data_IF_771931917424
#
_entry.id   IF_771931917424
#
_cell.length_a   1.000
_cell.length_b   1.000
_cell.length_c   1.000
_cell.angle_alpha   90.00
_cell.angle_beta   90.00
_cell.angle_gamma   90.00
#
_symmetry.space_group_name_H-M   'P 1'
#
loop_
_entity.id
_entity.type
_entity.pdbx_description
1 polymer ?
#
# COMPACT_ATOMS: atom_id res chain seq x y z
N UNK A 1 -26.93 -27.10 18.60
CA UNK A 1 -26.60 -26.67 17.60
C UNK A 1 -25.06 -25.92 18.16
N UNK A 2 -24.12 -26.52 17.86
CA UNK A 2 -22.24 -26.04 18.40
C UNK A 2 -22.39 -24.60 17.50
N UNK A 3 -21.91 -23.83 18.81
CA UNK A 3 -21.53 -22.21 18.08
C UNK A 3 -20.04 -22.35 17.35
N UNK A 4 -20.16 -22.04 16.04
CA UNK A 4 -18.94 -22.42 15.71
C UNK A 4 -17.22 -21.16 16.45
N UNK A 5 -16.41 -22.26 16.91
CA UNK A 5 -15.60 -22.04 17.68
C UNK A 5 -14.85 -20.32 16.99
N UNK A 6 -15.61 -19.34 17.70
CA UNK A 6 -15.50 -17.95 17.70
C UNK A 6 -13.99 -17.37 17.53
N UNK A 7 -13.51 -16.52 16.69
CA UNK A 7 -12.52 -16.03 16.29
C UNK A 7 -12.93 -14.84 16.98
N UNK A 8 -12.17 -14.29 17.97
CA UNK A 8 -12.31 -13.42 19.29
C UNK A 8 -11.05 -12.06 19.25
N UNK A 9 -11.17 -11.10 19.30
CA UNK A 9 -9.68 -10.45 19.73
C UNK A 9 -9.52 -10.16 21.40
N UNK A 10 -8.37 -10.10 21.63
CA UNK A 10 -7.85 -10.16 22.95
C UNK A 10 -7.71 -8.96 23.40
N UNK A 11 -7.69 -8.54 24.68
CA UNK A 11 -7.54 -6.79 24.73
C UNK A 11 -6.54 -7.06 26.01
N UNK A 12 -5.43 -6.18 25.99
CA UNK A 12 -4.32 -6.10 27.00
C UNK A 12 -4.26 -4.30 27.27
N UNK A 13 -4.24 -3.98 28.85
CA UNK A 13 -3.93 -2.56 29.32
C UNK A 13 -2.79 -2.41 29.11
N UNK A 14 -2.38 -0.94 28.43
CA UNK A 14 -0.78 -1.22 28.60
C UNK A 14 0.46 -1.14 29.35
N UNK A 15 -0.09 -1.12 30.71
CA UNK A 15 0.86 -0.21 31.52
C UNK A 15 1.21 -1.68 32.52
N UNK A 16 0.75 -2.92 31.66
CA UNK A 16 1.10 -4.04 32.49
C UNK A 16 1.16 -5.49 31.72
N UNK A 17 0.21 -4.75 30.83
CA UNK A 17 -0.01 -6.42 29.47
C UNK A 17 -1.47 -6.98 30.17
N UNK A 18 -2.03 -6.76 31.18
CA UNK A 18 -2.90 -7.35 31.28
C UNK A 18 -3.84 -7.58 30.89
N UNK A 19 -4.25 -8.72 30.65
CA UNK A 19 -5.85 -9.05 29.87
C UNK A 19 -6.64 -8.58 30.50
N UNK A 20 -7.08 -7.38 29.60
CA UNK A 20 -8.28 -6.76 30.21
C UNK A 20 -10.11 -7.68 29.73
N UNK A 21 -9.74 -7.90 28.55
CA UNK A 21 -11.15 -8.87 27.79
C UNK A 21 -10.87 -9.14 26.79
N UNK A 22 -11.83 -9.56 26.24
CA UNK A 22 -12.20 -10.18 24.88
C UNK A 22 -13.33 -9.37 24.12
N UNK A 23 -13.17 -9.61 22.93
CA UNK A 23 -14.04 -8.88 21.66
C UNK A 23 -14.70 -9.87 20.62
N UNK A 24 -15.91 -9.75 20.21
CA UNK A 24 -16.10 -10.93 18.96
C UNK A 24 -15.48 -10.10 17.77
N UNK A 25 -14.56 -10.92 16.59
CA UNK A 25 -14.20 -10.06 15.98
C UNK A 25 -15.16 -9.42 14.65
N UNK A 26 -15.96 -10.36 14.86
CA UNK A 26 -16.96 -10.25 13.41
C UNK A 26 -17.38 -8.53 13.29
N UNK A 27 -17.99 -8.17 14.73
CA UNK A 27 -18.92 -6.80 14.70
C UNK A 27 -18.26 -5.67 14.40
N UNK A 28 -16.72 -5.73 14.72
CA UNK A 28 -15.33 -4.72 14.17
C UNK A 28 -14.84 -4.93 12.90
N UNK A 29 -15.01 -5.91 11.94
CA UNK A 29 -14.73 -6.46 10.59
C UNK A 29 -16.27 -5.71 10.10
N UNK A 30 -17.51 -6.17 10.56
CA UNK A 30 -18.44 -5.62 9.83
C UNK A 30 -18.60 -3.60 9.81
N UNK A 31 -18.31 -3.30 10.74
CA UNK A 31 -18.11 -1.85 10.74
C UNK A 31 -17.41 -1.43 9.44
N UNK A 32 -16.11 -2.02 9.14
CA UNK A 32 -15.18 -1.48 8.64
C UNK A 32 -15.41 -2.13 6.65
N UNK A 33 -15.91 -3.79 6.80
CA UNK A 33 -15.91 -4.06 5.51
C UNK A 33 -17.41 -4.07 4.94
N UNK A 34 -18.28 -3.34 5.60
CA UNK A 34 -19.51 -3.19 4.83
C UNK A 34 -19.37 -1.67 4.28
N UNK A 35 -18.72 -0.43 4.97
CA UNK A 35 -18.56 0.55 4.14
C UNK A 35 -18.23 0.29 3.12
N UNK A 36 -17.20 -0.95 3.12
CA UNK A 36 -16.06 -0.82 2.05
C UNK A 36 -16.76 -1.43 1.09
N UNK A 37 -17.78 -2.07 0.95
CA UNK A 37 -18.03 -3.27 -0.08
C UNK A 37 -19.41 -2.26 -0.45
N UNK A 38 -19.66 -1.37 0.41
CA UNK A 38 -20.92 -0.49 -0.31
C UNK A 38 -22.61 -1.52 -0.01
N UNK A 39 -22.11 -2.54 0.84
CA UNK A 39 -23.41 -3.41 1.22
C UNK A 39 -23.58 -3.95 2.43
N UNK A 40 -24.60 -4.53 3.10
CA UNK A 40 -24.59 -5.55 4.09
C UNK A 40 -23.86 -6.56 3.71
N UNK A 41 -23.14 -6.99 4.84
CA UNK A 41 -22.80 -8.30 4.41
C UNK A 41 -23.76 -9.42 5.25
N UNK A 42 -24.78 -9.25 5.59
CA UNK A 42 -25.51 -10.32 5.97
C UNK A 42 -25.94 -11.76 4.80
N UNK A 43 -25.79 -12.54 5.04
CA UNK A 43 -25.66 -14.14 4.55
C UNK A 43 -24.66 -13.71 3.78
N UNK A 44 -23.21 -13.29 3.84
CA UNK A 44 -21.97 -13.42 2.97
C UNK A 44 -21.10 -14.34 4.27
N UNK A 45 -20.05 -14.55 3.47
CA UNK A 45 -19.06 -15.71 4.06
C UNK A 45 -17.69 -14.94 4.44
N UNK A 46 -17.02 -14.14 5.08
CA UNK A 46 -16.25 -14.05 5.27
C UNK A 46 -14.92 -14.54 5.91
N UNK A 47 -14.04 -14.73 4.51
CA UNK A 47 -13.25 -15.89 5.11
C UNK A 47 -11.55 -14.70 5.16
N UNK A 48 -10.83 -15.14 6.41
CA UNK A 48 -9.47 -14.45 7.06
C UNK A 48 -8.47 -15.64 7.10
N UNK A 49 -7.28 -15.19 6.20
CA UNK A 49 -6.38 -15.92 5.86
C UNK A 49 -5.44 -15.01 6.59
N UNK A 50 -4.62 -15.26 7.69
CA UNK A 50 -3.65 -14.39 8.50
C UNK A 50 -2.68 -14.52 7.73
N UNK A 51 -1.89 -13.47 7.43
CA UNK A 51 -0.41 -13.93 6.74
C UNK A 51 0.60 -13.56 7.92
N UNK A 52 2.19 -14.04 7.76
CA UNK A 52 3.30 -14.26 8.74
C UNK A 52 4.09 -12.81 8.21
N UNK A 53 3.07 -11.56 7.82
CA UNK A 53 3.81 -10.73 7.57
C UNK A 53 4.12 -9.40 9.03
N UNK A 54 4.91 -8.86 8.91
CA UNK A 54 5.38 -8.18 10.31
C UNK A 54 4.75 -7.00 10.32
N UNK A 55 4.21 -6.60 10.92
CA UNK A 55 3.55 -5.07 11.56
C UNK A 55 3.39 -4.36 12.68
N UNK A 56 4.17 -3.48 13.06
CA UNK A 56 4.46 -3.13 14.48
C UNK A 56 3.78 -1.55 14.94
N UNK A 57 3.83 -1.46 14.06
CA UNK A 57 3.04 0.08 14.04
C UNK A 57 2.18 -0.09 14.68
N UNK A 58 1.68 1.25 15.72
CA UNK A 58 0.61 1.73 16.24
C UNK A 58 -0.84 2.02 15.54
N UNK A 59 -1.67 1.81 16.08
CA UNK A 59 -2.71 3.07 15.24
C UNK A 59 -2.61 4.32 16.51
N UNK A 60 -2.14 5.81 15.41
CA UNK A 60 -1.43 6.61 16.56
C UNK A 60 -3.11 7.28 16.67
N UNK A 61 -3.01 8.06 18.35
CA UNK A 61 -3.86 8.94 18.51
C UNK A 61 -4.50 8.13 19.83
N UNK A 62 -5.64 8.67 20.44
CA UNK A 62 -5.89 8.64 22.30
C UNK A 62 -6.86 7.93 22.48
N UNK A 63 -6.90 6.82 22.38
CA UNK A 63 -6.54 5.58 22.24
C UNK A 63 -4.99 5.61 21.76
N UNK A 64 -4.13 5.25 21.65
CA UNK A 64 -3.34 4.10 20.94
C UNK A 64 -3.67 2.75 20.89
N UNK A 65 -3.93 2.15 20.13
CA UNK A 65 -3.76 0.86 19.88
C UNK A 65 -2.51 0.21 18.98
N UNK A 66 -2.10 -1.23 19.52
CA UNK A 66 -1.24 -1.77 18.56
C UNK A 66 -1.66 -3.30 19.00
N UNK A 67 -1.31 -3.47 17.78
CA UNK A 67 -0.92 -5.20 17.77
C UNK A 67 -0.36 -5.94 18.34
N UNK A 68 -0.35 -6.90 19.30
CA UNK A 68 0.93 -7.86 19.70
C UNK A 68 1.09 -8.69 19.61
N UNK A 69 0.25 -9.13 18.08
CA UNK A 69 0.69 -10.52 17.67
C UNK A 69 1.26 -9.57 16.53
N UNK A 70 2.04 -9.00 16.09
CA UNK A 70 2.93 -7.93 15.51
C UNK A 70 3.75 -9.08 13.85
N UNK A 71 3.56 -9.77 14.13
CA UNK A 71 4.40 -11.04 13.78
C UNK A 71 3.42 -11.55 12.38
N UNK A 72 1.99 -11.54 12.75
CA UNK A 72 1.17 -11.17 12.03
C UNK A 72 0.53 -10.28 11.49
N UNK A 73 0.80 -9.16 11.12
CA UNK A 73 0.47 -7.96 10.91
C UNK A 73 -0.66 -7.72 10.02
N UNK A 74 -1.02 -8.36 8.80
CA UNK A 74 -2.03 -8.49 7.79
C UNK A 74 -2.40 -9.81 7.50
N UNK A 75 -3.93 -9.48 6.90
CA UNK A 75 -4.72 -10.78 6.76
C UNK A 75 -5.32 -10.66 5.42
N UNK A 76 -5.53 -11.38 4.29
CA UNK A 76 -6.06 -11.77 3.37
C UNK A 76 -7.27 -11.69 3.98
N UNK A 77 -8.39 -10.88 3.25
CA UNK A 77 -9.66 -10.95 3.41
C UNK A 77 -10.55 -11.43 2.02
N UNK A 78 -11.29 -12.23 2.14
CA UNK A 78 -12.36 -12.67 1.10
C UNK A 78 -13.51 -12.76 1.37
N UNK A 79 -14.91 -12.09 0.55
CA UNK A 79 -15.99 -12.10 1.18
C UNK A 79 -16.99 -12.45 -0.28
N UNK A 80 -17.38 -13.51 0.48
CA UNK A 80 -18.36 -14.37 -0.78
C UNK A 80 -19.64 -14.71 -0.26
N UNK A 81 -21.03 -14.43 -1.44
CA UNK A 81 -22.31 -14.46 -0.97
C UNK A 81 -22.79 -15.56 -2.23
N UNK A 82 -23.02 -16.82 -1.43
CA UNK A 82 -23.30 -17.83 -2.79
C UNK A 82 -21.76 -18.24 -3.58
N UNK A 83 -22.26 -18.15 -4.91
CA UNK A 83 -20.61 -18.35 -5.77
C UNK A 83 -20.13 -17.05 -5.78
N UNK A 84 -20.77 -15.83 -5.74
CA UNK A 84 -20.16 -14.60 -5.71
C UNK A 84 -18.88 -13.92 -5.01
N UNK A 85 -17.89 -13.54 -5.65
CA UNK A 85 -17.08 -12.72 -4.57
C UNK A 85 -17.22 -11.70 -4.95
N UNK A 86 -18.06 -10.77 -3.36
CA UNK A 86 -18.25 -9.38 -3.20
C UNK A 86 -17.15 -8.65 -3.30
N UNK A 87 -15.71 -9.36 -2.66
CA UNK A 87 -14.40 -8.64 -2.36
C UNK A 87 -13.14 -8.97 -2.09
N UNK A 88 -12.33 -8.86 -2.29
CA UNK A 88 -11.03 -9.66 -1.91
C UNK A 88 -9.97 -8.87 -2.43
N UNK A 89 -9.15 -8.70 -0.92
CA UNK A 89 -7.90 -7.91 -0.40
C UNK A 89 -7.42 -8.27 0.77
N UNK A 90 -5.68 -7.91 0.96
CA UNK A 90 -4.81 -7.99 2.29
C UNK A 90 -5.06 -6.87 2.80
N UNK A 91 -5.49 -6.67 4.02
CA UNK A 91 -5.16 -5.37 5.16
C UNK A 91 -4.26 -5.80 6.64
N UNK A 92 -3.57 -4.32 6.35
CA UNK A 92 -3.06 -4.36 7.78
C UNK A 92 -4.41 -4.56 9.03
N UNK A 93 -3.66 -5.53 9.80
CA UNK A 93 -5.03 -5.72 11.15
C UNK A 93 -5.01 -4.73 12.13
N UNK A 94 -3.87 -3.40 11.62
CA UNK A 94 -4.15 -1.80 12.41
C UNK A 94 -5.32 -1.60 12.03
N UNK A 95 -5.71 -1.49 10.85
CA UNK A 95 -6.87 -0.69 9.85
C UNK A 95 -8.21 -1.10 10.19
N UNK A 96 -8.05 -3.13 9.94
CA UNK A 96 -9.67 -3.29 9.87
C UNK A 96 -10.30 -3.91 11.24
N UNK A 97 -9.40 -4.15 12.34
CA UNK A 97 -9.17 -4.30 13.56
C UNK A 97 -8.90 -3.06 14.44
N UNK A 98 -7.55 -2.66 14.46
CA UNK A 98 -6.99 -1.85 15.04
C UNK A 98 -7.61 -0.52 15.31
N UNK A 99 -7.91 0.45 14.50
CA UNK A 99 -9.00 1.95 13.96
C UNK A 99 -10.72 1.76 14.87
N UNK A 100 -11.61 0.63 14.53
CA UNK A 100 -12.25 0.20 14.74
C UNK A 100 -12.43 0.20 16.52
N UNK A 101 -11.25 -0.59 16.81
CA UNK A 101 -11.18 -1.31 18.30
C UNK A 101 -10.55 0.13 19.12
N UNK A 102 -9.68 0.97 18.35
CA UNK A 102 -9.32 2.39 18.79
C UNK A 102 -10.75 3.23 19.03
N UNK A 103 -11.52 3.11 17.98
CA UNK A 103 -12.90 4.26 18.43
C UNK A 103 -13.40 3.80 19.51
N UNK A 104 -14.17 2.51 19.60
CA UNK A 104 -14.51 1.78 20.35
C UNK A 104 -13.95 1.66 21.90
N UNK A 105 -12.75 1.81 22.09
CA UNK A 105 -11.81 2.14 23.06
C UNK A 105 -12.37 3.40 23.79
N UNK A 106 -12.15 4.21 22.81
CA UNK A 106 -11.92 5.59 23.12
C UNK A 106 -13.20 6.28 23.68
N UNK A 107 -14.20 5.78 23.49
CA UNK A 107 -15.83 6.06 23.67
C UNK A 107 -16.00 5.37 24.86
N UNK A 108 -15.77 4.14 25.53
CA UNK A 108 -15.54 3.11 26.67
C UNK A 108 -15.27 3.51 27.80
N UNK A 109 -13.75 4.13 27.38
CA UNK A 109 -12.38 3.84 28.23
C UNK A 109 -12.05 5.49 28.37
N UNK A 110 -12.06 5.93 28.13
CA UNK A 110 -11.40 7.57 27.93
C UNK A 110 -9.95 7.74 28.26
N UNK A 111 -10.02 7.43 29.82
CA UNK A 111 -9.29 7.04 30.85
C UNK A 111 -7.80 6.71 30.22
N UNK A 112 -8.12 5.66 29.43
CA UNK A 112 -7.07 4.48 28.81
C UNK A 112 -6.55 5.25 28.12
N UNK A 113 -5.09 5.66 27.94
CA UNK A 113 -4.13 5.66 26.57
C UNK A 113 -3.49 5.33 25.41
N UNK A 114 -3.65 4.04 26.26
CA UNK A 114 -2.76 3.06 25.61
C UNK A 114 -3.50 1.41 25.55
N UNK A 115 -3.59 0.85 24.86
CA UNK A 115 -3.97 -0.63 24.51
C UNK A 115 -2.93 -1.55 23.46
N UNK A 116 -3.16 -2.65 23.80
CA UNK A 116 -2.43 -4.00 23.05
C UNK A 116 -3.73 -4.95 22.37
N UNK A 117 -3.79 -5.18 21.43
CA UNK A 117 -4.74 -6.08 21.00
C UNK A 117 -4.01 -7.72 20.45
N UNK A 118 -4.59 -9.03 20.27
CA UNK A 118 -3.90 -9.69 19.44
C UNK A 118 -5.49 -10.59 19.47
N UNK A 119 -5.28 -11.09 17.88
CA UNK A 119 -6.16 -11.95 17.06
C UNK A 119 -6.27 -13.49 17.90
N UNK A 120 -7.12 -14.24 17.87
CA UNK A 120 -7.02 -15.15 19.03
C UNK A 120 -8.39 -15.93 17.90
N UNK A 121 -7.80 -17.26 17.64
CA UNK A 121 -8.54 -18.30 16.84
C UNK A 121 -7.22 -19.69 16.51
N UNK A 122 -8.69 -20.50 15.65
CA UNK A 122 -7.42 -21.99 15.78
C UNK A 122 -6.49 -21.91 15.04
N UNK A 123 -5.18 -22.18 15.35
CA UNK A 123 -4.24 -21.95 14.66
C UNK A 123 -3.30 -20.54 14.88
N UNK A 124 -3.99 -19.66 15.31
CA UNK A 124 -3.11 -18.14 15.79
C UNK A 124 -3.11 -18.20 17.28
N UNK A 125 -3.48 -19.02 17.72
CA UNK A 125 -3.27 -19.63 19.65
C UNK A 125 -1.86 -19.33 19.67
N UNK A 126 -1.40 -20.21 19.08
CA UNK A 126 0.45 -20.59 19.21
C UNK A 126 1.61 -18.68 18.23
N UNK A 127 0.78 -17.86 17.98
CA UNK A 127 1.63 -16.96 18.03
C UNK A 127 1.90 -16.26 19.22
N UNK A 128 3.17 -15.87 19.16
CA UNK A 128 3.83 -14.83 20.51
C UNK A 128 3.02 -13.56 20.63
N UNK A 129 3.03 -13.39 21.91
CA UNK A 129 2.45 -12.11 22.14
C UNK A 129 4.01 -10.99 22.09
N UNK A 130 4.37 -10.21 21.24
CA UNK A 130 5.64 -9.47 21.89
C UNK A 130 5.01 -8.40 22.04
N UNK A 131 5.62 -8.06 23.63
CA UNK A 131 5.36 -6.59 24.27
C UNK A 131 6.19 -5.71 23.51
N UNK A 132 5.58 -4.62 22.79
CA UNK A 132 6.56 -3.33 22.62
C UNK A 132 7.52 -2.96 23.64
N UNK A 133 8.54 -2.15 22.59
CA UNK A 133 9.44 -1.74 23.92
C UNK A 133 8.98 -0.79 24.74
N UNK A 134 8.96 -0.01 25.95
CA UNK A 134 8.65 0.80 26.42
C UNK A 134 8.74 2.25 26.00
N UNK A 135 8.48 3.15 25.59
CA UNK A 135 8.88 4.15 25.02
C UNK A 135 8.97 4.97 26.05
N UNK A 136 10.34 5.00 26.64
CA UNK A 136 10.99 5.97 28.04
C UNK A 136 10.68 7.51 27.78
N UNK A 137 9.58 8.02 28.39
CA UNK A 137 9.25 9.21 28.45
C UNK A 137 10.34 10.21 28.63
N UNK A 138 11.29 9.83 29.03
CA UNK A 138 12.76 10.34 29.52
C UNK A 138 13.89 10.47 29.38
N UNK A 139 14.06 9.57 27.80
CA UNK A 139 15.35 8.99 27.01
C UNK A 139 16.28 10.32 26.51
N UNK A 140 17.14 10.78 27.44
CA UNK A 140 18.36 11.94 27.29
C UNK A 140 19.00 10.55 26.52
N UNK A 141 19.67 10.87 25.24
CA UNK A 141 20.44 10.35 24.58
C UNK A 141 21.92 11.18 24.68
N UNK A 142 22.85 11.02 25.20
CA UNK A 142 24.15 11.36 25.29
C UNK A 142 24.84 10.65 24.35
N UNK A 143 25.52 11.19 23.49
CA UNK A 143 26.72 10.88 22.59
C UNK A 143 27.90 10.57 23.04
N UNK A 144 28.29 9.55 23.74
CA UNK A 144 29.36 9.24 23.64
C UNK A 144 30.68 8.66 23.43
N UNK A 145 30.93 9.47 22.40
CA UNK A 145 31.81 9.13 21.15
C UNK A 145 32.09 9.63 19.73
N UNK A 146 33.12 10.37 19.65
CA UNK A 146 33.80 11.09 18.90
C UNK A 146 33.10 10.21 17.04
N UNK A 147 33.06 10.93 16.25
CA UNK A 147 32.61 10.45 14.97
C UNK A 147 33.51 9.35 14.54
N UNK A 148 32.83 7.77 14.21
CA UNK A 148 33.06 7.21 14.11
C UNK A 148 33.70 7.17 12.75
N UNK A 149 34.85 7.04 11.77
CA UNK A 149 35.15 7.11 10.85
C UNK A 149 34.87 6.08 9.98
N UNK A 150 33.38 6.43 9.49
CA UNK A 150 33.30 4.81 8.64
C UNK A 150 33.89 4.58 7.64
N UNK A 151 34.55 3.61 7.55
CA UNK A 151 35.64 2.65 6.75
C UNK A 151 35.08 2.44 5.53
N UNK A 152 34.09 3.05 5.00
CA UNK A 152 33.45 2.92 3.74
C UNK A 152 32.35 4.23 3.33
N UNK A 153 33.03 5.38 2.69
CA UNK A 153 31.97 6.35 1.99
C UNK A 153 30.94 5.36 0.95
N UNK A 154 29.54 5.61 1.17
CA UNK A 154 28.55 5.79 0.07
C UNK A 154 28.33 6.90 -0.35
N UNK A 155 28.97 7.06 -1.61
CA UNK A 155 29.23 8.64 -2.00
C UNK A 155 27.44 8.20 -3.20
N UNK A 156 26.57 8.76 -2.83
CA UNK A 156 25.39 9.12 -3.67
C UNK A 156 26.24 9.96 -5.07
N UNK A 157 25.97 9.10 -5.99
CA UNK A 157 26.58 9.96 -7.34
C UNK A 157 25.68 10.73 -8.01
N UNK A 158 25.18 11.60 -7.54
CA UNK A 158 23.77 12.93 -7.90
C UNK A 158 23.16 12.35 -9.63
N UNK A 159 22.65 11.47 -9.62
CA UNK A 159 21.84 11.54 -10.83
C UNK A 159 21.67 12.91 -11.80
N UNK A 160 22.16 12.82 -13.71
CA UNK A 160 21.93 13.88 -13.50
C UNK A 160 20.45 13.81 -14.22
N UNK A 161 20.65 15.43 -14.00
CA UNK A 161 19.20 16.49 -13.88
C UNK A 161 18.12 16.12 -14.93
N UNK A 162 17.03 16.05 -15.07
CA UNK A 162 16.19 15.08 -16.01
C UNK A 162 16.22 16.51 -17.27
N UNK A 163 15.51 16.29 -18.02
CA UNK A 163 15.71 17.34 -19.53
C UNK A 163 14.61 17.92 -18.93
N UNK A 164 14.55 19.17 -19.64
CA UNK A 164 13.15 19.77 -19.34
C UNK A 164 12.20 19.90 -20.60
N UNK A 165 11.06 19.58 -20.62
CA UNK A 165 9.85 19.48 -21.31
C UNK A 165 8.49 20.34 -20.92
N UNK A 166 7.49 20.63 -22.10
CA UNK A 166 6.22 20.16 -21.63
C UNK A 166 5.13 19.38 -22.10
N UNK A 167 3.92 19.31 -21.71
CA UNK A 167 3.00 18.42 -21.95
C UNK A 167 3.06 18.56 -23.11
N UNK A 168 2.85 19.40 -24.14
CA UNK A 168 2.37 19.48 -25.84
C UNK A 168 3.76 18.86 -26.44
N UNK A 169 4.99 18.92 -25.58
CA UNK A 169 6.39 18.74 -26.41
C UNK A 169 6.07 16.92 -26.51
N UNK A 170 5.74 16.33 -25.30
CA UNK A 170 5.22 15.23 -24.82
C UNK A 170 4.03 14.84 -25.72
N UNK A 171 3.18 15.42 -26.32
CA UNK A 171 1.91 14.69 -27.57
C UNK A 171 0.52 15.37 -26.93
N UNK A 172 0.64 15.80 -25.24
CA UNK A 172 -0.66 15.99 -25.36
C UNK A 172 -0.89 17.82 -25.86
N UNK A 173 -1.67 17.51 -26.54
CA UNK A 173 -2.61 18.67 -27.32
C UNK A 173 -3.15 19.94 -26.57
N UNK A 174 -3.79 19.55 -25.32
CA UNK A 174 -4.66 20.29 -24.88
C UNK A 174 -4.93 20.04 -22.80
N UNK A 175 -3.46 20.10 -22.27
CA UNK A 175 -3.42 19.81 -21.20
C UNK A 175 -4.54 20.69 -20.52
N UNK A 176 -5.26 20.46 -19.14
CA UNK A 176 -5.91 21.44 -18.39
C UNK A 176 -5.05 21.77 -17.55
N UNK A 177 -5.05 23.55 -17.39
CA UNK A 177 -3.85 24.55 -16.19
C UNK A 177 -3.94 23.69 -14.61
N UNK A 178 -5.09 23.13 -14.19
CA UNK A 178 -5.01 22.23 -13.16
C UNK A 178 -4.03 21.18 -13.17
N UNK A 179 -3.78 20.53 -14.46
CA UNK A 179 -2.89 19.04 -14.45
C UNK A 179 -1.52 19.86 -14.88
N UNK A 180 -1.69 20.87 -15.44
CA UNK A 180 -0.38 21.36 -15.45
C UNK A 180 0.74 22.15 -14.20
N UNK A 181 -0.03 22.58 -13.17
CA UNK A 181 0.30 23.03 -11.39
C UNK A 181 0.11 21.89 -10.88
N UNK A 182 -0.30 20.82 -11.12
CA UNK A 182 0.34 19.26 -10.35
C UNK A 182 2.40 19.32 -10.47
N UNK A 183 2.55 18.76 -9.36
CA UNK A 183 3.91 18.49 -9.00
C UNK A 183 4.03 17.11 -9.84
N UNK A 184 3.29 16.27 -10.09
CA UNK A 184 3.89 15.12 -10.93
C UNK A 184 2.61 14.81 -11.80
N UNK A 185 3.05 14.82 -13.09
CA UNK A 185 2.02 14.73 -14.18
C UNK A 185 2.31 13.53 -15.09
N UNK A 186 1.56 12.33 -15.57
CA UNK A 186 1.65 11.38 -16.20
C UNK A 186 1.15 11.36 -17.77
N UNK A 187 2.66 10.55 -18.58
CA UNK A 187 2.01 10.52 -20.33
C UNK A 187 2.08 9.04 -20.14
N UNK A 188 1.30 8.37 -20.63
CA UNK A 188 1.26 6.94 -21.23
C UNK A 188 1.37 6.67 -22.42
N UNK A 189 2.16 5.86 -22.95
CA UNK A 189 2.42 5.63 -24.43
C UNK A 189 1.14 4.71 -24.64
N UNK A 190 0.17 4.77 -25.50
CA UNK A 190 -1.10 4.26 -25.86
C UNK A 190 -1.23 2.55 -25.70
N UNK A 191 0.14 2.23 -25.65
CA UNK A 191 0.80 0.79 -25.43
C UNK A 191 0.55 0.09 -24.38
N UNK A 192 0.67 1.00 -23.63
CA UNK A 192 0.79 0.89 -22.29
C UNK A 192 -0.40 1.39 -21.56
N UNK A 193 -0.97 2.55 -21.85
CA UNK A 193 -2.83 2.49 -21.28
C UNK A 193 -3.51 1.57 -21.15
N UNK A 194 -3.62 0.83 -23.09
CA UNK A 194 -4.88 -0.29 -23.70
C UNK A 194 -3.69 -1.60 -23.07
N UNK A 195 -2.17 -1.84 -22.51
CA UNK A 195 -2.39 -2.80 -21.61
C UNK A 195 -2.95 -2.89 -20.50
N UNK A 196 -2.83 -1.97 -19.33
CA UNK A 196 -2.84 -1.80 -18.23
C UNK A 196 -4.72 -1.67 -18.23
N UNK A 197 -5.41 -0.75 -19.16
CA UNK A 197 -7.03 -0.72 -18.77
C UNK A 197 -7.77 -2.23 -19.67
N UNK A 198 -6.95 -2.96 -20.65
CA UNK A 198 -7.90 -4.31 -21.24
C UNK A 198 -6.27 -5.10 -22.08
N UNK A 199 -6.10 -4.58 -22.53
CA UNK A 199 -5.31 -5.57 -23.74
C UNK A 199 -4.35 -6.73 -22.66
N UNK A 200 -3.48 -6.44 -21.81
CA UNK A 200 -3.13 -7.60 -20.62
C UNK A 200 -3.61 -8.18 -19.64
N UNK A 201 -3.81 -9.99 -20.12
CA UNK A 201 -5.03 -10.59 -19.44
C UNK A 201 -4.34 -10.74 -18.02
N UNK A 202 -4.74 -9.60 -16.77
CA UNK A 202 -4.62 -9.76 -15.35
C UNK A 202 -5.25 -11.40 -15.15
N UNK A 203 -4.76 -11.55 -14.04
CA UNK A 203 -5.60 -12.81 -12.94
C UNK A 203 -6.70 -12.06 -12.81
N UNK A 204 -7.83 -13.11 -12.22
CA UNK A 204 -8.86 -12.68 -11.39
C UNK A 204 -8.84 -13.19 -10.16
N UNK A 205 -7.92 -13.77 -9.74
CA UNK A 205 -7.59 -14.74 -8.46
C UNK A 205 -6.87 -14.22 -7.53
N UNK A 206 -5.65 -13.63 -8.37
CA UNK A 206 -4.31 -13.32 -7.44
C UNK A 206 -4.42 -11.91 -7.98
N UNK A 207 -3.92 -10.77 -7.10
CA UNK A 207 -3.27 -9.66 -7.40
C UNK A 207 -2.14 -9.32 -7.98
N UNK A 208 -1.84 -9.26 -9.32
CA UNK A 208 -0.73 -8.70 -10.07
C UNK A 208 -0.02 -7.51 -9.98
N UNK A 209 1.04 -7.37 -10.26
CA UNK A 209 1.72 -6.15 -10.31
C UNK A 209 3.07 -6.10 -11.15
N UNK A 210 3.90 -5.38 -11.23
CA UNK A 210 5.33 -4.94 -12.07
C UNK A 210 5.79 -3.63 -11.90
N UNK A 211 6.58 -3.07 -12.56
CA UNK A 211 7.77 -2.26 -13.18
C UNK A 211 6.63 -1.43 -14.12
N UNK A 212 7.30 0.21 -13.66
CA UNK A 212 6.81 1.34 -15.25
C UNK A 212 8.55 1.70 -15.10
N UNK A 213 8.43 1.60 -16.66
CA UNK A 213 9.52 2.48 -17.00
C UNK A 213 8.96 3.27 -18.48
N UNK A 214 10.30 4.24 -18.76
CA UNK A 214 10.23 5.47 -19.60
C UNK A 214 10.95 6.59 -19.02
N UNK A 215 10.60 7.91 -19.23
CA UNK A 215 11.77 9.08 -19.11
C UNK A 215 11.23 10.09 -18.25
N UNK A 216 11.61 10.56 -17.63
CA UNK A 216 11.51 11.71 -16.51
C UNK A 216 11.72 13.11 -17.26
N UNK A 217 10.99 14.12 -17.27
CA UNK A 217 11.57 15.42 -17.17
C UNK A 217 11.45 16.29 -16.20
N UNK A 218 11.75 17.31 -16.43
CA UNK A 218 11.35 18.75 -15.23
C UNK A 218 10.20 19.42 -16.36
N UNK A 219 9.30 19.84 -15.58
CA UNK A 219 7.77 20.50 -16.15
C UNK A 219 8.72 21.97 -16.16
N UNK A 220 8.85 22.35 -17.77
CA UNK A 220 9.17 23.96 -17.84
C UNK A 220 7.85 25.20 -17.10
N UNK A 221 6.71 24.43 -16.87
CA UNK A 221 5.63 25.21 -16.49
C UNK A 221 5.39 25.18 -15.06
N UNK A 222 5.70 24.41 -14.38
CA UNK A 222 5.64 24.31 -12.74
C UNK A 222 7.42 24.00 -12.23
N UNK A 223 7.59 24.84 -11.55
CA UNK A 223 8.84 25.26 -10.35
C UNK A 223 8.58 23.94 -9.80
N UNK A 224 10.08 22.89 -10.08
CA UNK A 224 10.42 21.70 -9.28
C UNK A 224 8.97 20.46 -9.49
N UNK A 225 8.25 20.80 -10.60
CA UNK A 225 7.21 19.66 -10.97
C UNK A 225 7.90 18.99 -11.75
N UNK A 226 7.30 17.84 -12.20
CA UNK A 226 7.69 16.35 -13.40
C UNK A 226 7.02 15.83 -13.82
N UNK A 227 7.20 15.75 -15.37
CA UNK A 227 6.67 14.90 -16.40
C UNK A 227 7.15 13.24 -16.59
N UNK A 228 6.36 12.68 -15.90
CA UNK A 228 6.85 11.18 -16.04
C UNK A 228 6.14 10.33 -17.74
N UNK A 229 6.91 10.38 -18.41
CA UNK A 229 6.45 9.31 -19.63
C UNK A 229 6.94 8.33 -18.94
N UNK A 230 5.65 7.29 -19.54
CA UNK A 230 5.64 5.54 -18.95
C UNK A 230 5.67 5.08 -20.33
N UNK A 231 6.54 4.54 -20.90
CA UNK A 231 6.73 3.84 -22.23
C UNK A 231 6.62 2.51 -22.38
N UNK A 232 6.56 1.89 -21.30
CA UNK A 232 6.55 0.03 -21.10
C UNK A 232 6.02 -0.13 -19.36
N UNK A 233 5.30 -1.20 -19.59
CA UNK A 233 4.73 -2.21 -18.04
C UNK A 233 5.20 -3.58 -18.29
N UNK A 234 6.42 -3.74 -17.15
CA UNK A 234 6.91 -4.75 -17.05
C UNK A 234 6.47 -5.56 -15.91
N UNK A 235 5.80 -7.01 -16.04
CA UNK A 235 5.49 -7.88 -15.10
C UNK A 235 6.70 -8.13 -14.11
N UNK A 236 6.78 -8.20 -13.14
CA UNK A 236 7.45 -8.94 -12.39
C UNK A 236 7.32 -10.13 -12.18
N UNK A 237 8.47 -10.79 -12.69
CA UNK A 237 8.90 -12.27 -13.24
C UNK A 237 8.42 -13.25 -11.22
N UNK A 238 7.92 -13.97 -11.67
CA UNK A 238 7.06 -14.89 -10.32
C UNK A 238 5.92 -14.59 -9.18
N UNK A 239 5.06 -13.62 -9.48
CA UNK A 239 4.16 -13.58 -8.76
C UNK A 239 2.88 -13.73 -8.83
N UNK A 240 3.23 -15.21 -8.43
CA UNK A 240 1.83 -16.02 -7.77
C UNK A 240 1.44 -15.93 -6.35
N UNK A 241 2.27 -14.56 -5.91
CA UNK A 241 2.01 -14.33 -4.32
C UNK A 241 0.87 -13.31 -4.02
N UNK A 242 0.05 -13.22 -3.36
CA UNK A 242 -0.54 -12.09 -3.00
C UNK A 242 0.21 -10.63 -2.42
N UNK A 243 -0.24 -9.39 -3.07
CA UNK A 243 0.30 -8.18 -2.45
C UNK A 243 1.17 -7.89 -1.27
N UNK A 244 1.35 -8.60 -0.47
CA UNK A 244 2.29 -8.81 0.56
C UNK A 244 3.86 -9.33 0.27
N UNK A 245 3.75 -10.16 -0.70
CA UNK A 245 5.18 -10.62 -1.56
C UNK A 245 5.58 -10.46 -2.32
N UNK A 246 5.06 -8.63 -2.77
CA UNK A 246 5.23 -7.55 -3.77
C UNK A 246 6.72 -7.57 -3.41
N UNK A 247 7.35 -7.42 -2.00
CA UNK A 247 8.87 -6.95 -1.78
C UNK A 247 10.03 -7.01 -3.20
N UNK A 248 9.84 -5.62 -3.47
CA UNK A 248 10.45 -5.86 -4.53
C UNK A 248 11.94 -5.40 -4.35
N UNK A 249 12.53 -7.18 -4.10
CA UNK A 249 13.77 -7.11 -3.91
C UNK A 249 14.97 -6.74 -4.32
N UNK A 250 16.39 -6.54 -3.81
CA UNK A 250 17.31 -6.24 -4.93
C UNK A 250 17.73 -7.05 -6.01
N UNK A 251 17.11 -8.01 -5.94
CA UNK A 251 17.48 -8.86 -7.22
C UNK A 251 15.96 -8.77 -8.77
N UNK A 252 14.97 -8.30 -8.04
CA UNK A 252 13.89 -7.54 -8.72
C UNK A 252 14.54 -6.23 -9.24
N UNK A 253 15.25 -5.72 -8.52
CA UNK A 253 15.87 -4.45 -9.09
C UNK A 253 16.88 -4.69 -10.21
N UNK A 254 17.63 -5.58 -9.76
CA UNK A 254 19.01 -6.12 -10.52
C UNK A 254 18.15 -6.84 -11.87
N UNK A 255 17.19 -7.31 -12.03
CA UNK A 255 16.21 -7.61 -13.30
C UNK A 255 15.86 -6.92 -14.33
N UNK A 256 15.14 -5.75 -13.42
CA UNK A 256 14.65 -4.76 -14.38
C UNK A 256 15.52 -3.62 -14.77
N UNK A 257 16.65 -3.69 -14.03
CA UNK A 257 18.19 -3.15 -14.42
C UNK A 257 18.37 -3.81 -15.91
N UNK A 258 18.74 -5.09 -15.96
CA UNK A 258 19.02 -5.61 -16.96
C UNK A 258 17.81 -5.47 -18.13
N UNK A 259 16.92 -5.29 -17.89
CA UNK A 259 16.27 -5.71 -18.85
C UNK A 259 15.69 -4.54 -19.64
N UNK A 260 15.66 -3.20 -18.83
CA UNK A 260 16.13 -1.71 -19.43
C UNK A 260 17.28 -1.50 -20.24
N UNK A 261 18.29 -2.14 -19.57
CA UNK A 261 19.76 -1.81 -20.25
C UNK A 261 19.84 -2.53 -21.89
N UNK A 262 18.77 -4.32 -21.64
CA UNK A 262 18.64 -5.08 -22.83
C UNK A 262 17.83 -4.19 -23.72
N UNK A 263 17.06 -3.11 -23.19
CA UNK A 263 16.36 -2.57 -24.38
C UNK A 263 17.01 -1.26 -25.18
N UNK A 264 18.38 -0.95 -24.57
CA UNK A 264 19.01 0.13 -24.86
C UNK A 264 18.00 1.77 -25.22
N UNK A 265 17.32 1.70 -24.56
CA UNK A 265 16.31 2.90 -24.90
C UNK A 265 16.37 4.78 -24.07
N UNK A 266 17.61 4.52 -23.27
CA UNK A 266 17.98 5.35 -22.19
C UNK A 266 16.42 5.26 -21.36
N UNK A 267 15.70 4.32 -20.70
CA UNK A 267 14.73 4.15 -19.89
C UNK A 267 14.87 4.12 -18.87
N UNK A 268 14.44 5.27 -17.55
CA UNK A 268 14.59 4.75 -16.27
C UNK A 268 13.56 4.48 -15.96
N UNK A 269 13.94 3.32 -14.03
CA UNK A 269 12.37 3.19 -13.51
C UNK A 269 11.90 4.33 -12.98
N UNK A 270 10.35 4.15 -13.28
CA UNK A 270 9.77 5.52 -13.44
C UNK A 270 8.18 5.29 -12.09
N UNK A 271 8.28 4.19 -11.92
CA UNK A 271 7.00 3.66 -11.10
C UNK A 271 6.97 2.31 -11.10
N UNK A 272 5.60 2.06 -11.01
CA UNK A 272 4.96 0.46 -10.45
C UNK A 272 3.47 0.15 -10.70
N UNK A 273 3.25 -0.63 -11.12
CA UNK A 273 1.88 -1.01 -11.11
C UNK A 273 1.65 -2.64 -10.39
N UNK A 274 0.20 -2.66 -9.84
CA UNK A 274 -0.70 -3.45 -9.24
C UNK A 274 -2.38 -3.71 -9.44
N UNK A 275 -2.73 -4.43 -9.38
CA UNK A 275 -4.40 -4.82 -9.85
C UNK A 275 -4.87 -5.12 -8.49
N UNK A 276 -6.31 -4.75 -8.25
CA UNK A 276 -6.93 -4.89 -7.09
C UNK A 276 -7.89 -5.68 -7.80
N UNK A 277 -8.58 -6.90 -7.04
CA UNK A 277 -9.75 -7.55 -7.83
C UNK A 277 -11.10 -7.20 -7.26
N UNK A 278 -11.19 -5.81 -6.90
CA UNK A 278 -12.43 -5.25 -7.01
C UNK A 278 -12.71 -4.30 -7.86
N UNK A 279 -14.26 -3.40 -7.86
CA UNK A 279 -15.04 -2.04 -8.73
C UNK A 279 -13.53 -1.21 -7.44
N UNK A 280 -13.82 0.08 -8.91
CA UNK A 280 -13.07 1.17 -8.23
C UNK A 280 -14.26 2.16 -7.33
N UNK A 281 -13.95 2.58 -6.56
CA UNK A 281 -14.62 3.41 -5.78
C UNK A 281 -14.21 4.41 -5.40
N UNK A 282 -14.67 5.84 -5.29
CA UNK A 282 -13.57 7.39 -4.44
C UNK A 282 -13.35 6.62 -3.24
N UNK A 283 -13.62 5.78 -2.74
CA UNK A 283 -12.72 5.76 -1.10
C UNK A 283 -11.56 4.42 -1.39
N UNK A 284 -11.95 3.74 -2.69
CA UNK A 284 -10.76 3.08 -2.52
C UNK A 284 -9.59 2.96 -3.59
N UNK A 285 -8.49 3.86 -2.94
CA UNK A 285 -7.69 3.85 -3.79
C UNK A 285 -6.10 2.96 -3.42
N UNK A 286 -5.03 3.48 -2.76
CA UNK A 286 -3.93 2.09 -2.39
C UNK A 286 -4.22 2.31 -1.11
N UNK A 287 -4.05 1.07 -0.51
CA UNK A 287 -3.77 0.57 0.83
C UNK A 287 -3.27 1.00 1.19
N UNK A 288 -2.67 0.58 2.48
CA UNK A 288 -1.66 1.30 3.88
C UNK A 288 -0.48 0.50 3.08
N UNK A 289 -0.36 -1.02 3.07
CA UNK A 289 0.33 -1.58 2.12
C UNK A 289 0.80 -1.09 1.42
N UNK A 290 0.37 -0.63 0.51
CA UNK A 290 0.59 0.16 -0.99
C UNK A 290 1.20 1.26 -0.90
N UNK A 291 0.75 2.27 0.08
CA UNK A 291 1.91 3.52 0.65
C UNK A 291 2.89 2.92 1.53
N UNK A 292 2.88 2.55 1.92
CA UNK A 292 4.15 1.87 3.00
C UNK A 292 5.15 1.59 1.87
N UNK A 293 5.05 0.42 0.77
CA UNK A 293 5.82 -0.06 0.05
C UNK A 293 6.58 1.24 -1.13
N UNK A 294 5.70 2.17 -1.44
CA UNK A 294 5.82 3.42 -2.12
C UNK A 294 6.82 4.28 -1.88
N UNK A 295 6.48 4.18 -0.35
CA UNK A 295 7.24 5.46 0.81
C UNK A 295 8.59 4.86 0.60
N UNK A 296 8.92 3.72 1.11
CA UNK A 296 10.10 3.19 1.27
C UNK A 296 10.67 2.61 0.14
N UNK A 297 10.18 2.21 -0.55
CA UNK A 297 11.09 2.07 -1.92
C UNK A 297 11.36 2.78 -3.24
N UNK A 298 10.20 3.20 -3.69
CA UNK A 298 10.56 4.32 -4.61
C UNK A 298 10.48 5.76 -4.27
N UNK A 299 11.76 6.29 -4.00
CA UNK A 299 12.27 7.40 -3.13
C UNK A 299 12.28 8.71 -3.88
N UNK A 300 12.41 8.47 -5.19
CA UNK A 300 12.24 9.58 -6.21
C UNK A 300 10.81 10.23 -6.14
N UNK A 301 10.99 12.09 -6.10
CA UNK A 301 9.57 12.35 -6.45
C UNK A 301 8.69 12.09 -7.51
N UNK A 302 9.59 11.83 -8.37
CA UNK A 302 8.68 11.92 -10.04
C UNK A 302 7.78 10.48 -10.37
N UNK A 303 8.50 9.30 -9.00
CA UNK A 303 8.09 8.37 -8.94
C UNK A 303 6.46 7.80 -8.93
N UNK A 304 5.80 6.79 -9.82
CA UNK A 304 3.84 6.71 -9.66
C UNK A 304 4.10 5.39 -9.35
N UNK A 305 2.78 5.16 -8.50
CA UNK A 305 2.12 3.95 -8.39
C UNK A 305 0.80 4.09 -9.18
N UNK A 306 0.50 3.06 -10.61
CA UNK A 306 -0.58 2.81 -10.76
C UNK A 306 -1.27 1.62 -10.35
N UNK A 307 -2.63 2.16 -10.18
CA UNK A 307 -3.40 0.98 -9.70
C UNK A 307 -4.71 0.75 -10.61
N UNK A 308 -4.90 -0.67 -10.82
CA UNK A 308 -5.57 -1.33 -11.80
C UNK A 308 -6.95 -2.03 -11.06
N UNK A 309 -8.07 -1.42 -10.86
CA UNK A 309 -9.27 -1.95 -10.09
C UNK A 309 -10.01 -3.23 -11.11
N UNK A 310 -9.74 -4.07 -10.88
CA UNK A 310 -10.26 -5.18 -12.19
C UNK A 310 -12.01 -5.56 -11.49
N UNK A 311 -12.97 -5.19 -12.17
CA UNK A 311 -14.37 -5.88 -12.36
C UNK A 311 -14.49 -6.81 -13.26
N UNK A 312 -15.64 -7.25 -12.98
CA UNK A 312 -16.24 -8.82 -14.24
C UNK A 312 -16.29 -8.26 -15.57
N UNK A 313 -16.47 -6.59 -15.46
CA UNK A 313 -16.90 -6.47 -16.90
C UNK A 313 -15.48 -4.86 -17.05
N UNK A 314 -15.29 -4.32 -16.41
CA UNK A 314 -14.12 -3.50 -17.03
C UNK A 314 -13.15 -3.22 -15.89
N UNK A 315 -12.21 -2.47 -16.19
CA UNK A 315 -11.25 -1.93 -15.62
C UNK A 315 -11.01 -0.23 -15.33
N UNK A 316 -10.00 -0.08 -13.88
CA UNK A 316 -9.98 1.31 -14.09
C UNK A 316 -8.85 1.68 -13.50
N UNK A 317 -7.95 2.27 -13.96
CA UNK A 317 -6.40 3.21 -14.22
C UNK A 317 -6.40 3.83 -13.44
N UNK A 318 -5.70 4.43 -12.34
CA UNK A 318 -5.53 5.15 -11.77
C UNK A 318 -3.83 5.43 -11.17
N UNK A 319 -3.23 6.76 -11.20
CA UNK A 319 -2.24 6.43 -11.02
C UNK A 319 -1.62 7.92 -9.64
N UNK A 320 -0.76 7.20 -8.79
CA UNK A 320 -0.71 7.82 -7.91
C UNK A 320 0.91 8.08 -7.36
N UNK A 321 0.74 9.76 -6.96
CA UNK A 321 2.11 10.27 -6.53
C UNK A 321 2.51 10.47 -5.38
N UNK A 322 3.38 11.14 -4.81
CA UNK A 322 3.77 11.30 -3.26
C UNK A 322 3.09 12.86 -2.69
N UNK A 323 2.82 12.44 -1.52
CA UNK A 323 1.67 13.80 -1.16
C UNK A 323 2.41 14.11 -0.18
N UNK A 324 3.63 14.54 0.61
CA UNK A 324 4.16 14.55 1.74
C UNK A 324 5.21 13.28 2.17
N UNK A 325 5.53 13.15 3.66
CA UNK A 325 6.68 12.00 3.76
C UNK A 325 5.52 10.67 3.85
N UNK A 326 4.60 10.55 3.60
CA UNK A 326 3.86 9.01 4.53
C UNK A 326 2.42 9.01 3.66
N UNK A 327 1.96 9.98 3.04
CA UNK A 327 0.86 9.87 2.29
C UNK A 327 0.92 10.05 0.43
N UNK A 328 -0.33 9.42 -0.46
CA UNK A 328 -0.02 9.76 -1.56
C UNK A 328 -1.82 9.83 -2.29
N UNK A 329 -1.87 10.89 -3.29
CA UNK A 329 -2.43 11.33 -3.68
C UNK A 329 -2.86 11.17 -5.55
N UNK A 330 -4.09 11.51 -6.28
CA UNK A 330 -3.93 10.64 -7.40
C UNK A 330 -3.39 11.92 -8.52
N UNK A 331 -2.38 11.03 -9.68
CA UNK A 331 -1.92 12.28 -10.55
C UNK A 331 -2.37 12.19 -11.68
N UNK A 332 -2.37 13.25 -12.67
CA UNK A 332 -3.35 13.48 -13.98
C UNK A 332 -2.75 12.44 -14.44
N UNK A 333 -2.86 12.42 -15.72
CA UNK A 333 -2.59 11.30 -16.76
C UNK A 333 -3.39 11.69 -18.17
N UNK A 334 -2.24 10.96 -19.27
CA UNK A 334 -2.85 11.32 -20.52
C UNK A 334 -2.44 9.70 -20.67
N UNK A 335 -3.12 9.23 -22.31
CA UNK A 335 -2.69 8.11 -23.25
C UNK A 335 -2.33 9.13 -24.39
N UNK A 336 -1.07 9.16 -24.61
CA UNK A 336 -0.53 10.03 -26.26
C UNK A 336 -0.42 8.63 -27.12
N UNK A 337 -1.77 9.27 -28.14
CA UNK A 337 -1.18 8.56 -29.71
C UNK A 337 -0.28 8.38 -30.18
N UNK A 338 -0.23 7.22 -30.85
CA UNK A 338 1.25 7.28 -31.65
C UNK A 338 1.90 7.81 -32.83
#
# INVERSE_FOLDING_TARGET
MSTPAGIDVELFRSDDYVRAGRLPLLPLLRSVLEPMVGQSLEGATIELSFLPLTDRAPVRGTPSVINLRGSHGYVKVRIVRGDTVLYQHPHALREIVGRPLQELLGERLPEETHWGFGIRGPGLEKVALVRPKPVAANRVEIAVGGPRRRLFGIEEVPEPEPPVATLQELGIAEPTVEAVSEPVAVVLHARVHRALTGARPFSREVEEGGFLAGHVHRNAEHPDGHLVEVTVAIPAERTGASLLHFTFTGESYLRIGESLAARARGESLVGWYHTHLFPATDRFGLSSADVDLHTTTFQRPWQVAALVNIDQTSRVLRLYRRNGTDTMTTAPYWAREP
#
